data_IF_121066819793
#
_entry.id   IF_121066819793
#
_cell.length_a   1.000
_cell.length_b   1.000
_cell.length_c   1.000
_cell.angle_alpha   90.00
_cell.angle_beta   90.00
_cell.angle_gamma   90.00
#
_symmetry.space_group_name_H-M   'P 1'
#
loop_
_entity.id
_entity.type
_entity.pdbx_description
1 polymer ?
#
# COMPACT_ATOMS: atom_id res chain seq x y z
N UNK A 1 -9.29 1.88 -31.07
CA UNK A 1 -9.93 0.59 -31.20
C UNK A 1 -9.24 -0.79 -31.50
N UNK A 2 -9.40 -1.64 -31.05
CA UNK A 2 -8.70 -3.11 -31.33
C UNK A 2 -9.02 -3.00 -32.50
N UNK A 3 -8.32 -3.81 -33.38
CA UNK A 3 -8.61 -4.51 -34.61
C UNK A 3 -8.77 -5.65 -34.96
N UNK A 4 -8.30 -6.38 -33.74
CA UNK A 4 -7.79 -7.62 -33.48
C UNK A 4 -8.55 -8.25 -32.87
N UNK A 5 -9.43 -9.63 -32.09
CA UNK A 5 -10.33 -10.29 -31.67
C UNK A 5 -9.38 -10.55 -30.22
N UNK A 6 -8.23 -10.34 -30.39
CA UNK A 6 -7.04 -10.71 -29.16
C UNK A 6 -6.74 -9.82 -28.74
N UNK A 7 -7.05 -8.51 -29.43
CA UNK A 7 -6.49 -7.20 -29.11
C UNK A 7 -7.95 -6.49 -27.92
N UNK A 8 -8.82 -7.08 -28.56
CA UNK A 8 -10.43 -6.64 -27.93
C UNK A 8 -10.71 -7.63 -26.27
N UNK A 9 -10.06 -8.39 -26.32
CA UNK A 9 -10.24 -9.89 -25.14
C UNK A 9 -9.22 -9.03 -24.37
N UNK A 10 -7.58 -8.32 -24.61
CA UNK A 10 -6.48 -8.22 -23.81
C UNK A 10 -7.43 -6.92 -23.25
N UNK A 11 -8.07 -5.87 -23.82
CA UNK A 11 -8.79 -4.70 -23.31
C UNK A 11 -9.60 -4.93 -22.33
N UNK A 12 -10.75 -5.81 -22.19
CA UNK A 12 -11.48 -6.30 -21.87
C UNK A 12 -10.60 -6.92 -19.84
N UNK A 13 -9.35 -7.47 -20.34
CA UNK A 13 -9.33 -8.28 -19.57
C UNK A 13 -8.26 -6.93 -18.80
N UNK A 14 -7.83 -6.27 -19.70
CA UNK A 14 -6.94 -5.30 -18.75
C UNK A 14 -7.88 -4.25 -17.77
N UNK A 15 -8.84 -3.75 -18.14
CA UNK A 15 -9.82 -3.31 -17.72
C UNK A 15 -10.00 -3.90 -15.78
N UNK A 16 -10.41 -5.08 -16.56
CA UNK A 16 -10.85 -5.58 -14.87
C UNK A 16 -9.82 -5.79 -14.09
N UNK A 17 -8.57 -5.91 -14.80
CA UNK A 17 -7.13 -6.14 -13.82
C UNK A 17 -7.24 -4.92 -13.39
N UNK A 18 -6.88 -3.40 -14.03
CA UNK A 18 -6.83 -2.17 -13.40
C UNK A 18 -7.57 -1.47 -12.40
N UNK A 19 -8.89 -2.14 -12.69
CA UNK A 19 -10.04 -2.08 -11.55
C UNK A 19 -9.43 -2.22 -10.12
N UNK A 20 -9.37 -3.62 -10.04
CA UNK A 20 -8.13 -4.68 -8.89
C UNK A 20 -7.40 -4.02 -8.45
N UNK A 21 -6.13 -3.72 -9.26
CA UNK A 21 -5.40 -3.27 -8.71
C UNK A 21 -5.49 -1.47 -8.47
N UNK A 22 -6.29 -0.89 -8.86
CA UNK A 22 -6.14 0.53 -8.04
C UNK A 22 -6.88 0.69 -6.55
N UNK A 23 -7.97 -0.59 -6.43
CA UNK A 23 -8.88 -0.61 -5.22
C UNK A 23 -7.79 -0.94 -4.30
N UNK A 24 -6.64 -2.11 -4.35
CA UNK A 24 -5.92 -2.48 -4.02
C UNK A 24 -4.82 -1.70 -3.41
N UNK A 25 -4.46 -0.57 -4.55
CA UNK A 25 -3.47 0.08 -4.20
C UNK A 25 -4.13 1.59 -3.48
N UNK A 26 -5.52 1.52 -3.86
CA UNK A 26 -6.07 2.77 -3.03
C UNK A 26 -6.19 2.64 -1.50
N UNK A 27 -6.52 1.15 -1.13
CA UNK A 27 -6.21 0.88 0.08
C UNK A 27 -5.04 1.33 1.01
N UNK A 28 -4.26 0.76 0.70
CA UNK A 28 -2.66 1.14 0.29
C UNK A 28 -2.23 2.41 1.13
N UNK A 29 -2.98 3.14 0.18
CA UNK A 29 -2.57 4.59 0.39
C UNK A 29 -3.05 5.19 1.67
N UNK A 30 -4.35 5.05 1.95
CA UNK A 30 -5.25 5.22 2.97
C UNK A 30 -4.70 4.93 4.32
N UNK A 31 -3.83 3.68 4.27
CA UNK A 31 -3.00 3.01 5.59
C UNK A 31 -2.06 4.20 6.28
N UNK A 32 -1.31 4.43 4.64
CA UNK A 32 -0.27 5.03 4.58
C UNK A 32 -0.79 6.30 5.45
N UNK A 33 -1.51 7.38 4.83
CA UNK A 33 -2.16 8.44 5.33
C UNK A 33 -2.62 8.46 6.89
N UNK A 34 -3.30 7.32 7.31
CA UNK A 34 -4.04 6.94 8.28
C UNK A 34 -2.54 7.20 9.64
N UNK A 35 -1.44 6.75 9.40
CA UNK A 35 -0.54 6.77 10.01
C UNK A 35 0.36 8.04 10.25
N UNK A 36 0.55 8.36 8.80
CA UNK A 36 0.98 9.81 8.72
C UNK A 36 0.01 10.73 9.50
N UNK A 37 -1.07 10.96 9.25
CA UNK A 37 -1.80 11.70 10.22
C UNK A 37 -1.71 11.32 11.54
N UNK A 38 -1.43 10.12 12.16
CA UNK A 38 -1.19 10.17 13.93
C UNK A 38 -0.54 10.31 14.14
N UNK A 39 0.69 10.59 13.84
CA UNK A 39 2.29 11.28 13.87
C UNK A 39 1.40 12.49 13.65
N UNK A 40 1.41 13.15 12.78
CA UNK A 40 1.06 14.99 12.64
C UNK A 40 0.35 15.26 14.11
N UNK A 41 -0.50 14.51 14.31
CA UNK A 41 -1.69 14.98 15.46
C UNK A 41 -1.05 14.55 16.79
N UNK A 42 -0.04 13.66 17.18
CA UNK A 42 1.23 12.93 18.00
C UNK A 42 0.07 12.48 19.01
N UNK A 43 -0.75 11.42 18.14
CA UNK A 43 -1.93 10.49 19.20
C UNK A 43 -0.78 9.52 19.67
N UNK A 44 -1.76 8.87 20.66
CA UNK A 44 -0.97 8.06 21.73
C UNK A 44 0.01 6.76 20.60
N UNK A 45 1.10 6.36 21.08
CA UNK A 45 1.89 5.66 20.75
C UNK A 45 1.43 3.81 20.74
N UNK A 46 0.44 3.70 21.41
CA UNK A 46 -0.36 1.99 21.01
C UNK A 46 -1.37 2.45 19.84
N UNK A 47 -1.86 3.71 19.23
CA UNK A 47 -2.22 3.80 18.07
C UNK A 47 -1.59 3.70 17.36
N UNK A 48 -0.63 4.37 17.03
CA UNK A 48 0.59 4.62 15.88
C UNK A 48 1.28 2.97 15.43
N UNK A 49 1.48 2.48 16.81
CA UNK A 49 1.60 1.09 16.36
C UNK A 49 0.61 0.29 15.52
N UNK A 50 -0.37 0.12 16.30
CA UNK A 50 -1.60 -0.82 15.62
C UNK A 50 -1.89 -0.09 14.36
N UNK A 51 -1.60 0.74 13.80
CA UNK A 51 -1.61 1.32 12.62
C UNK A 51 -0.52 1.30 11.42
N UNK A 52 0.56 1.33 12.28
CA UNK A 52 1.92 0.39 11.53
C UNK A 52 1.67 -1.33 11.42
N UNK A 53 0.97 -2.04 12.45
CA UNK A 53 0.85 -3.28 12.09
C UNK A 53 -0.10 -3.49 10.90
N UNK A 54 -1.52 -3.12 10.71
CA UNK A 54 -1.91 -2.57 9.69
C UNK A 54 -1.42 -2.51 8.50
N UNK A 55 -0.71 -1.42 8.15
CA UNK A 55 0.11 -0.81 7.51
C UNK A 55 0.91 -1.89 6.56
N UNK A 56 1.67 -2.48 7.68
CA UNK A 56 2.69 -3.90 7.09
C UNK A 56 2.35 -5.17 6.96
N UNK A 57 1.07 -5.36 7.76
CA UNK A 57 0.72 -6.67 7.43
C UNK A 57 0.18 -6.53 5.49
N UNK A 58 -0.88 -5.39 5.86
CA UNK A 58 -1.53 -5.26 3.93
C UNK A 58 0.03 -5.11 3.03
N UNK A 59 0.76 -4.40 3.65
CA UNK A 59 2.02 -4.09 2.43
C UNK A 59 2.83 -5.47 2.40
N UNK A 60 2.76 -6.04 3.00
CA UNK A 60 3.29 -7.41 2.78
C UNK A 60 2.76 -8.54 1.69
N UNK A 61 0.97 -8.65 1.86
CA UNK A 61 0.10 -9.17 1.35
C UNK A 61 0.54 -8.50 -0.02
N UNK A 62 0.27 -7.50 -0.55
CA UNK A 62 0.64 -6.74 -1.71
C UNK A 62 1.88 -7.02 -2.41
N UNK A 63 2.82 -7.02 -1.99
CA UNK A 63 4.26 -7.14 -2.26
C UNK A 63 4.21 -9.13 -2.89
N UNK A 64 3.46 -9.71 -2.17
CA UNK A 64 3.84 -11.38 -2.37
C UNK A 64 2.69 -11.15 -3.66
N UNK A 65 1.54 -10.78 -3.68
CA UNK A 65 0.36 -10.99 -4.84
C UNK A 65 1.14 -10.26 -6.06
N UNK A 66 2.32 -9.63 -6.15
CA UNK A 66 2.83 -8.80 -7.02
C UNK A 66 1.82 -7.40 -7.84
N UNK A 67 1.05 -7.19 -6.23
CA UNK A 67 -0.03 -5.48 -7.28
C UNK A 67 1.17 -4.75 -6.97
N UNK A 68 2.27 -4.78 -5.93
CA UNK A 68 3.41 -3.50 -6.16
C UNK A 68 4.64 -4.75 -5.96
N UNK A 69 5.78 -3.90 -6.94
CA UNK A 69 6.98 -5.03 -6.50
C UNK A 69 7.65 -5.50 -5.46
N UNK A 70 8.58 -6.30 -5.01
CA UNK A 70 8.94 -6.70 -4.09
C UNK A 70 9.78 -5.48 -3.09
N UNK A 71 10.91 -4.92 -3.90
CA UNK A 71 11.67 -4.23 -3.84
C UNK A 71 11.13 -2.95 -3.01
N UNK A 72 9.72 -2.86 -3.72
CA UNK A 72 8.98 -1.36 -3.37
C UNK A 72 8.23 -1.34 -1.71
N UNK A 73 7.89 -2.90 -1.44
CA UNK A 73 7.42 -3.06 -0.84
C UNK A 73 8.15 -2.89 0.44
N UNK A 74 9.69 -3.79 0.59
CA UNK A 74 10.63 -3.62 1.48
C UNK A 74 10.91 -2.24 1.97
N UNK A 75 11.33 -1.20 0.78
CA UNK A 75 11.69 0.47 0.82
C UNK A 75 10.68 0.70 1.26
N UNK A 76 9.46 0.70 1.37
CA UNK A 76 8.26 1.30 2.18
C UNK A 76 8.15 0.75 3.67
N UNK A 77 8.31 -0.71 3.88
CA UNK A 77 8.17 -1.09 4.96
C UNK A 77 9.61 -0.61 5.85
N UNK A 78 10.47 -0.23 5.29
CA UNK A 78 11.90 0.31 5.91
C UNK A 78 11.48 1.95 6.44
N UNK A 79 11.04 2.44 5.26
CA UNK A 79 10.79 3.76 5.62
C UNK A 79 9.62 3.63 6.85
N UNK A 80 8.69 3.44 6.98
CA UNK A 80 7.61 2.91 8.03
C UNK A 80 8.13 3.32 9.22
N UNK A 81 9.32 2.13 9.28
CA UNK A 81 9.89 1.67 10.70
C UNK A 81 10.77 2.79 11.01
N UNK A 82 11.48 3.24 10.06
CA UNK A 82 12.14 4.82 10.80
C UNK A 82 11.36 5.69 10.94
N UNK A 83 10.26 5.99 10.69
CA UNK A 83 9.20 6.81 10.83
C UNK A 83 8.93 6.80 12.32
N UNK A 84 8.57 5.32 12.46
CA UNK A 84 7.96 5.25 13.92
C UNK A 84 9.08 4.79 15.08
N UNK A 85 10.25 4.75 14.95
CA UNK A 85 11.30 4.67 15.53
C UNK A 85 11.96 6.34 15.95
N UNK A 86 11.95 6.78 14.86
CA UNK A 86 12.07 8.75 15.05
C UNK A 86 10.45 9.29 16.00
N UNK A 87 9.94 8.67 16.25
CA UNK A 87 8.64 8.98 16.60
C UNK A 87 8.59 8.69 18.23
N UNK A 88 9.21 7.45 18.85
CA UNK A 88 9.52 6.62 20.01
C UNK A 88 10.83 7.16 20.40
N UNK A 89 11.66 7.58 19.56
CA UNK A 89 13.27 8.18 20.53
C UNK A 89 13.02 9.20 20.96
N UNK A 90 11.86 10.21 20.52
CA UNK A 90 11.45 11.57 21.16
C UNK A 90 10.65 11.50 22.11
#
# INVERSE_FOLDING_TARGET
MPLHKSAEKRLRQSARRNERNRARKKELKGLLKNMQKLIDTNAEKSEVESAYRAAVQKLDRLGVKRYIHANKASRKKAQLTKMLNSYTQA
#
